data_IF_385299099272
#
_entry.id   IF_385299099272
#
_cell.length_a   1.000
_cell.length_b   1.000
_cell.length_c   1.000
_cell.angle_alpha   90.00
_cell.angle_beta   90.00
_cell.angle_gamma   90.00
#
_symmetry.space_group_name_H-M   'P 1'
#
loop_
_entity.id
_entity.type
_entity.pdbx_description
1 polymer ?
#
# COMPACT_ATOMS: atom_id res chain seq x y z
N UNK A 1 -1.81 10.08 -16.49
CA UNK A 1 -1.34 12.08 -16.00
C UNK A 1 -1.63 12.02 -14.41
N UNK A 2 -2.69 11.56 -14.14
CA UNK A 2 -2.34 11.66 -12.65
C UNK A 2 -1.61 11.00 -11.22
N UNK A 3 -1.69 9.83 -12.16
CA UNK A 3 -0.72 8.84 -11.21
C UNK A 3 1.08 9.53 -10.90
N UNK A 4 1.86 10.07 -12.04
CA UNK A 4 2.47 10.69 -12.90
C UNK A 4 2.42 12.00 -11.69
N UNK A 5 1.62 12.78 -11.49
CA UNK A 5 1.36 14.09 -10.77
C UNK A 5 1.17 13.86 -9.48
N UNK A 6 0.66 13.03 -8.71
CA UNK A 6 0.82 12.52 -7.67
C UNK A 6 2.24 11.72 -6.93
N UNK A 7 2.72 10.77 -7.79
CA UNK A 7 4.72 10.80 -7.87
C UNK A 7 5.01 11.66 -7.61
N UNK A 8 4.88 13.22 -8.04
CA UNK A 8 5.57 14.28 -8.48
C UNK A 8 5.63 14.77 -7.02
N UNK A 9 4.07 15.05 -6.77
CA UNK A 9 3.76 15.86 -5.52
C UNK A 9 4.77 15.16 -3.99
N UNK A 10 4.90 14.00 -4.20
CA UNK A 10 5.61 13.46 -2.87
C UNK A 10 7.09 12.98 -3.04
N UNK A 11 7.89 13.24 -2.21
CA UNK A 11 9.23 13.64 -1.94
C UNK A 11 9.80 12.30 -1.24
N UNK A 12 10.33 11.02 -2.28
CA UNK A 12 10.58 9.91 -1.36
C UNK A 12 11.23 9.83 0.11
N UNK A 13 12.10 10.89 -0.31
CA UNK A 13 13.43 11.61 0.59
C UNK A 13 12.85 11.15 1.98
N UNK A 14 11.54 11.78 2.24
CA UNK A 14 10.43 12.04 3.04
C UNK A 14 10.53 11.42 4.02
N UNK A 15 9.90 9.72 3.72
CA UNK A 15 9.57 8.60 3.62
C UNK A 15 10.72 7.19 4.25
N UNK A 16 12.08 8.29 3.85
CA UNK A 16 12.97 7.10 4.54
C UNK A 16 13.47 7.07 5.83
N UNK A 17 14.05 5.81 6.09
CA UNK A 17 15.11 6.52 7.32
C UNK A 17 16.46 7.29 6.78
N UNK A 18 17.34 8.44 8.05
CA UNK A 18 18.62 8.92 7.12
C UNK A 18 19.30 8.45 6.59
N UNK A 19 19.75 7.27 6.77
CA UNK A 19 20.85 6.69 6.29
C UNK A 19 20.32 6.10 5.17
N UNK A 20 19.38 6.13 4.90
CA UNK A 20 18.97 5.78 3.04
C UNK A 20 18.49 6.74 2.37
N UNK A 21 18.17 8.18 2.76
CA UNK A 21 17.96 9.21 1.73
C UNK A 21 18.25 9.55 0.45
N UNK A 22 19.75 9.25 0.76
CA UNK A 22 20.91 8.89 -0.53
C UNK A 22 20.12 7.80 -1.49
N UNK A 23 19.70 6.84 -0.96
CA UNK A 23 19.52 5.52 -1.78
C UNK A 23 17.82 5.51 -2.25
N UNK A 24 17.11 6.57 -1.37
CA UNK A 24 15.77 6.73 -1.78
C UNK A 24 15.37 6.65 -2.98
N UNK A 25 15.65 6.81 -4.19
CA UNK A 25 14.83 6.88 -5.63
C UNK A 25 16.08 5.84 -6.13
N UNK A 26 16.43 4.66 -5.57
CA UNK A 26 17.01 3.60 -6.74
C UNK A 26 15.84 2.68 -6.80
N UNK A 27 16.00 2.10 -8.25
CA UNK A 27 15.16 1.15 -8.53
C UNK A 27 15.06 0.01 -7.90
N UNK A 28 15.34 0.09 -6.86
CA UNK A 28 15.78 -1.70 -5.36
C UNK A 28 14.60 -1.11 -4.11
N UNK A 29 14.39 -2.40 -3.63
CA UNK A 29 13.22 -2.31 -2.39
C UNK A 29 14.33 -2.27 -1.73
N UNK A 30 13.69 -0.89 -0.99
CA UNK A 30 15.16 -0.74 0.47
C UNK A 30 14.29 -1.37 1.49
N UNK A 31 15.18 -2.15 2.27
CA UNK A 31 15.01 -3.08 3.58
C UNK A 31 14.99 -1.94 4.53
N UNK A 32 14.51 -1.47 5.57
CA UNK A 32 13.54 -0.86 6.35
C UNK A 32 13.91 -1.22 7.57
N UNK A 33 13.37 -2.89 8.15
CA UNK A 33 13.63 -3.16 9.03
C UNK A 33 13.87 -5.14 8.62
N UNK A 34 13.57 -5.52 9.88
CA UNK A 34 14.16 -7.38 9.73
C UNK A 34 13.00 -8.14 8.82
N UNK A 35 11.96 -7.55 8.59
CA UNK A 35 10.70 -7.65 7.53
C UNK A 35 9.62 -6.50 7.11
N UNK A 36 10.19 -5.59 6.76
CA UNK A 36 9.42 -4.38 6.59
C UNK A 36 10.46 -4.02 5.19
N UNK A 37 9.86 -3.60 4.13
CA UNK A 37 10.59 -2.98 3.14
C UNK A 37 10.00 -2.02 2.09
N UNK A 38 10.22 -0.58 1.50
CA UNK A 38 9.81 -0.18 0.69
C UNK A 38 10.17 -0.17 -0.76
N UNK A 39 9.07 -0.61 -1.21
CA UNK A 39 8.97 -1.47 -2.33
C UNK A 39 9.62 -0.03 -3.51
N UNK A 40 9.87 -1.08 -4.47
CA UNK A 40 10.73 0.37 -5.47
C UNK A 40 9.84 1.20 -6.49
N UNK A 41 10.00 2.57 -6.51
CA UNK A 41 9.39 3.43 -6.77
C UNK A 41 8.58 2.64 -8.67
N UNK A 42 9.13 2.01 -9.31
CA UNK A 42 7.84 1.42 -10.57
C UNK A 42 7.08 0.45 -10.09
N UNK A 43 7.58 -0.80 -8.93
CA UNK A 43 6.15 -1.53 -8.61
C UNK A 43 5.25 -0.68 -8.37
N UNK A 44 5.75 0.27 -6.60
CA UNK A 44 4.34 1.13 -6.56
C UNK A 44 3.87 1.68 -7.47
N UNK A 45 4.14 2.31 -8.90
CA UNK A 45 3.50 2.64 -9.76
C UNK A 45 2.85 2.08 -10.34
N UNK A 46 3.08 0.58 -10.39
CA UNK A 46 2.40 -0.40 -11.40
C UNK A 46 0.83 -0.58 -10.22
N UNK A 47 1.17 -1.21 -9.24
CA UNK A 47 0.33 -1.41 -8.14
C UNK A 47 -0.87 0.08 -7.81
N UNK A 48 -0.37 1.33 -8.22
CA UNK A 48 -1.27 2.48 -8.14
C UNK A 48 -2.04 2.45 -9.25
N UNK A 49 -1.49 2.09 -10.65
CA UNK A 49 -1.96 2.23 -11.91
C UNK A 49 -3.20 0.93 -12.28
N UNK A 50 -2.42 0.05 -11.50
CA UNK A 50 -4.00 -1.42 -11.76
C UNK A 50 -4.80 -1.11 -10.20
N UNK A 51 -4.62 -0.41 -9.11
CA UNK A 51 -5.70 -0.41 -8.57
C UNK A 51 -6.72 0.44 -9.09
N UNK A 52 -5.99 1.46 -9.60
CA UNK A 52 -6.52 2.70 -10.22
C UNK A 52 -7.45 3.52 -8.97
N UNK A 53 -6.86 4.15 -7.92
CA UNK A 53 -7.59 4.75 -6.51
C UNK A 53 -8.66 6.26 -7.88
N UNK A 54 -9.78 6.06 -6.75
CA UNK A 54 -10.82 7.62 -7.34
C UNK A 54 -11.14 8.17 -6.19
N UNK A 55 -11.14 9.59 -6.18
CA UNK A 55 -11.04 10.66 -5.66
C UNK A 55 -12.16 10.99 -4.61
N UNK A 56 -13.30 9.85 -4.45
CA UNK A 56 -14.34 9.50 -3.32
C UNK A 56 -14.14 8.09 -3.29
N UNK A 57 -12.65 7.50 -3.40
CA UNK A 57 -12.73 6.12 -2.39
C UNK A 57 -11.95 6.07 -1.28
N UNK A 58 -12.39 5.44 -0.57
CA UNK A 58 -11.49 5.20 0.95
C UNK A 58 -10.88 3.71 0.62
N UNK A 59 -9.35 3.52 0.91
CA UNK A 59 -8.57 2.86 0.91
C UNK A 59 -7.49 2.30 1.69
N UNK A 60 -7.39 1.53 1.80
CA UNK A 60 -6.67 0.51 2.94
C UNK A 60 -5.21 0.35 2.52
N UNK A 61 -4.19 0.75 3.27
CA UNK A 61 -2.98 -0.27 2.32
C UNK A 61 -2.17 -0.69 4.06
N UNK A 62 -1.99 -2.20 3.89
CA UNK A 62 -1.21 -2.63 4.81
C UNK A 62 0.10 -3.62 4.05
N UNK A 63 1.22 -3.79 5.12
CA UNK A 63 1.68 -2.69 6.41
C UNK A 63 1.86 -1.64 5.20
N UNK A 64 1.91 -0.55 6.19
CA UNK A 64 1.93 1.17 5.54
C UNK A 64 3.44 0.93 5.47
N UNK A 65 4.75 0.75 6.33
CA UNK A 65 5.84 0.66 6.28
C UNK A 65 6.21 2.08 6.66
N UNK A 66 6.81 2.78 6.34
CA UNK A 66 6.92 4.55 5.51
C UNK A 66 6.04 5.41 5.11
N UNK A 67 4.80 4.85 5.34
CA UNK A 67 3.29 5.71 4.47
C UNK A 67 3.79 5.89 3.07
N UNK A 68 4.98 5.93 2.60
CA UNK A 68 5.14 6.70 0.87
C UNK A 68 4.27 6.57 0.34
N UNK A 69 3.85 4.92 0.00
CA UNK A 69 2.57 4.41 -1.24
C UNK A 69 1.24 5.32 -0.64
N UNK A 70 0.91 5.50 0.92
CA UNK A 70 -0.34 5.98 1.07
C UNK A 70 -0.08 7.85 0.77
N UNK A 71 0.79 8.40 1.03
CA UNK A 71 0.98 9.81 0.71
C UNK A 71 1.04 9.73 -0.75
N UNK A 72 1.08 9.08 -1.60
CA UNK A 72 1.13 9.32 -3.19
C UNK A 72 -0.55 8.94 -3.63
N UNK A 73 -1.18 7.88 -2.84
CA UNK A 73 -2.40 7.50 -3.05
C UNK A 73 -3.56 8.29 -2.15
N UNK A 74 -2.65 9.30 -1.27
CA UNK A 74 -3.79 10.31 -1.05
C UNK A 74 -3.88 11.26 -1.92
N UNK A 75 -3.38 11.53 -3.07
CA UNK A 75 -3.63 12.82 -3.70
C UNK A 75 -4.51 11.84 -5.27
N UNK A 76 -5.07 11.24 -5.12
CA UNK A 76 -6.01 9.77 -6.05
C UNK A 76 -7.46 9.88 -5.25
N UNK A 77 -7.64 9.43 -3.87
CA UNK A 77 -8.34 8.87 -3.13
C UNK A 77 -9.06 9.84 -1.79
N UNK A 78 -10.20 9.74 -1.40
CA UNK A 78 -10.75 10.88 -0.49
C UNK A 78 -9.67 10.83 0.61
N UNK A 79 -9.88 9.28 1.40
CA UNK A 79 -9.71 8.88 2.30
C UNK A 79 -8.30 7.63 2.25
N UNK A 80 -7.35 7.65 3.09
CA UNK A 80 -6.36 6.06 3.04
C UNK A 80 -6.21 6.08 4.42
N UNK A 81 -6.50 4.87 4.86
CA UNK A 81 -5.88 4.21 6.12
C UNK A 81 -4.47 3.39 5.67
N UNK A 82 -3.63 3.88 6.61
CA UNK A 82 -2.45 3.71 6.41
C UNK A 82 -2.05 2.46 7.27
N UNK A 83 -2.26 1.23 7.67
CA UNK A 83 -1.98 0.10 9.16
C UNK A 83 -0.33 -0.16 9.24
N UNK A 84 0.14 0.25 10.16
CA UNK A 84 1.41 -0.82 10.69
C UNK A 84 1.64 -0.70 11.95
N UNK A 85 2.98 -1.59 12.54
CA UNK A 85 2.68 -1.89 14.46
C UNK A 85 4.00 -1.48 14.37
N UNK A 86 4.91 -1.39 13.56
CA UNK A 86 6.42 -1.14 14.04
C UNK A 86 6.23 0.94 14.62
N UNK A 87 6.48 0.92 15.41
CA UNK A 87 6.31 2.62 15.63
C UNK A 87 7.62 3.23 15.28
N UNK A 88 8.94 2.61 14.59
CA UNK A 88 9.82 3.95 14.46
C UNK A 88 9.20 4.13 12.67
N UNK A 89 8.82 3.30 11.96
CA UNK A 89 7.89 2.86 10.44
C UNK A 89 6.83 3.98 10.42
N UNK A 90 5.88 3.95 11.72
CA UNK A 90 4.56 5.00 11.53
C UNK A 90 5.27 6.45 11.99
N UNK A 91 6.38 6.76 13.02
CA UNK A 91 6.64 8.12 13.22
C UNK A 91 7.81 8.66 12.15
N UNK A 92 8.34 7.94 11.05
CA UNK A 92 8.80 8.14 9.55
C UNK A 92 7.75 8.49 8.75
N UNK A 93 6.41 7.84 8.73
CA UNK A 93 5.42 7.84 8.07
C UNK A 93 4.78 9.46 8.35
N UNK A 94 4.12 9.56 9.86
CA UNK A 94 3.77 10.59 10.45
C UNK A 94 4.03 12.20 10.00
N UNK A 95 6.11 12.00 9.58
CA UNK A 95 6.91 12.82 9.95
C UNK A 95 6.79 13.49 8.05
N UNK A 96 6.64 12.01 7.80
CA UNK A 96 6.82 12.33 5.73
C UNK A 96 5.54 13.04 5.51
N UNK A 97 4.45 12.63 6.00
CA UNK A 97 2.55 13.30 6.01
C UNK A 97 2.91 14.45 6.30
N UNK A 98 3.14 15.03 8.03
CA UNK A 98 3.29 16.20 8.29
C UNK A 98 4.12 17.18 7.45
N UNK A 99 5.35 16.82 7.02
CA UNK A 99 6.11 17.83 5.57
C UNK A 99 5.74 17.69 4.38
N UNK A 100 4.46 16.65 3.95
CA UNK A 100 4.11 17.07 2.78
C UNK A 100 2.75 17.64 2.53
N UNK A 101 2.21 18.05 3.99
CA UNK A 101 0.95 19.04 4.00
C UNK A 101 0.01 17.36 3.86
N UNK A 102 0.32 16.40 3.95
CA UNK A 102 -1.45 15.40 3.19
C UNK A 102 -1.92 15.16 5.28
N UNK A 103 -3.28 15.35 4.77
CA UNK A 103 -4.10 15.35 6.30
C UNK A 103 -5.19 14.55 5.63
N UNK A 104 -5.44 13.47 4.82
CA UNK A 104 -6.13 12.98 4.55
C UNK A 104 -5.45 11.52 4.28
N UNK A 105 -4.60 11.52 4.95
CA UNK A 105 -3.79 9.23 5.48
C UNK A 105 -3.90 9.85 7.19
N UNK A 106 -4.72 8.64 7.36
CA UNK A 106 -4.48 8.00 8.60
C UNK A 106 -4.12 6.94 9.20
N UNK A 107 -2.88 7.02 9.68
CA UNK A 107 -1.97 6.21 10.20
C UNK A 107 -1.92 5.21 11.72
N UNK A 108 -2.67 4.51 11.34
CA UNK A 108 -3.43 3.10 12.64
C UNK A 108 -1.89 2.06 13.24
N UNK A 109 -1.75 2.43 14.38
CA UNK A 109 -0.67 1.50 14.69
C UNK A 109 -1.85 -0.09 15.17
N UNK A 110 -1.38 -1.03 14.39
CA UNK A 110 -2.82 -2.45 14.32
C UNK A 110 -1.18 -3.43 13.88
N UNK A 111 -1.53 -4.89 14.41
CA UNK A 111 -1.07 -5.97 13.37
C UNK A 111 -1.55 -5.77 12.37
N UNK A 112 -0.77 -6.57 11.45
CA UNK A 112 -1.56 -6.97 10.25
C UNK A 112 -2.46 -7.86 9.96
N UNK A 113 -2.33 -9.08 10.53
CA UNK A 113 -3.40 -9.70 10.66
C UNK A 113 -4.65 -9.43 11.52
N UNK A 114 -4.50 -8.04 12.21
CA UNK A 114 -5.74 -7.64 12.42
C UNK A 114 -7.02 -7.03 11.68
N UNK A 115 -8.18 -7.15 11.88
CA UNK A 115 -9.09 -6.49 11.02
C UNK A 115 -9.05 -4.85 11.02
N UNK A 116 -9.12 -4.04 10.61
CA UNK A 116 -10.03 -2.74 10.63
C UNK A 116 -10.92 -2.76 10.01
N UNK A 117 -12.53 -3.35 10.64
CA UNK A 117 -13.83 -3.27 10.43
C UNK A 117 -14.24 -2.25 10.95
N UNK A 118 -13.58 -1.69 11.56
CA UNK A 118 -14.36 -0.32 12.61
C UNK A 118 -14.20 0.75 11.71
N UNK A 119 -13.09 1.03 10.52
CA UNK A 119 -12.84 1.65 9.41
C UNK A 119 -13.41 1.17 8.04
N UNK A 120 -14.24 0.44 7.72
CA UNK A 120 -14.36 -0.45 6.82
C UNK A 120 -15.90 0.33 6.06
N UNK A 121 -16.09 -0.31 5.73
CA UNK A 121 -15.86 -1.10 4.54
C UNK A 121 -15.12 -0.21 3.15
N UNK A 122 -13.98 -1.38 2.34
CA UNK A 122 -13.25 0.32 2.12
C UNK A 122 -13.23 -0.29 0.10
N UNK A 123 -13.56 0.74 -0.42
CA UNK A 123 -13.24 1.04 -2.19
C UNK A 123 -11.94 0.09 -2.66
N UNK A 124 -10.96 -0.04 -2.28
CA UNK A 124 -9.77 -0.55 -2.38
C UNK A 124 -8.72 -0.55 -0.91
N UNK A 125 -8.43 -2.11 -1.04
CA UNK A 125 -6.86 -3.20 -0.41
C UNK A 125 -5.98 -3.33 -0.69
N UNK A 126 -4.96 -2.52 -0.43
CA UNK A 126 -3.48 -2.69 -1.02
C UNK A 126 -2.54 -3.43 0.06
N UNK A 127 -2.51 -4.65 -0.22
CA UNK A 127 -1.42 -5.51 0.65
C UNK A 127 0.14 -5.43 0.17
N UNK A 128 0.85 -4.50 0.64
CA UNK A 128 2.54 -4.60 -0.14
C UNK A 128 3.51 -5.54 0.87
N UNK A 129 3.91 -5.80 -0.18
CA UNK A 129 5.11 -6.81 0.47
C UNK A 129 3.98 -8.52 -0.22
N UNK A 130 5.12 -9.75 -0.32
CA UNK A 130 4.36 -10.82 -0.46
C UNK A 130 3.61 -11.69 0.25
N UNK A 131 2.74 -12.32 -0.23
CA UNK A 131 2.32 -13.20 1.14
C UNK A 131 2.11 -14.05 0.59
N UNK A 132 1.71 -15.40 1.29
CA UNK A 132 1.31 -16.85 0.49
C UNK A 132 0.31 -16.88 -0.10
N UNK A 133 -1.17 -16.18 0.97
CA UNK A 133 -2.51 -16.25 0.88
C UNK A 133 -2.82 -14.99 1.45
N UNK A 134 -4.32 -14.37 0.89
CA UNK A 134 -5.28 -13.52 1.10
C UNK A 134 -5.67 -14.55 1.88
N UNK A 135 -6.03 -13.63 3.68
CA UNK A 135 -6.75 -13.91 4.85
C UNK A 135 -7.98 -13.71 4.56
N UNK A 136 -9.40 -14.22 4.45
CA UNK A 136 -11.14 -13.93 3.80
C UNK A 136 -11.25 -12.12 4.31
N UNK A 137 -10.71 -12.34 5.92
CA UNK A 137 -11.12 -10.89 6.54
C UNK A 137 -10.80 -10.01 5.86
N UNK A 138 -9.48 -9.77 4.82
CA UNK A 138 -9.44 -8.45 4.00
C UNK A 138 -10.69 -8.77 2.91
N UNK A 139 -10.76 -9.67 2.42
CA UNK A 139 -11.75 -9.51 1.12
C UNK A 139 -13.37 -9.29 1.76
N UNK A 140 -14.03 -9.97 3.36
CA UNK A 140 -14.51 -9.02 3.98
C UNK A 140 -15.16 -7.88 3.91
N UNK A 141 -13.82 -6.88 4.07
CA UNK A 141 -13.70 -5.78 4.22
C UNK A 141 -13.72 -4.77 3.05
N UNK A 142 -14.01 -5.31 1.89
CA UNK A 142 -14.07 -4.77 0.84
C UNK A 142 -15.98 -4.42 0.29
N UNK A 143 -16.05 -3.07 -0.22
CA UNK A 143 -17.47 -2.69 -0.48
C UNK A 143 -17.49 -3.54 -1.74
N UNK A 144 -18.93 -3.60 -2.53
CA UNK A 144 -19.55 -4.60 -3.23
C UNK A 144 -18.46 -3.50 -4.42
N UNK A 145 -18.21 -4.36 -5.10
CA UNK A 145 -17.60 -3.86 -6.69
C UNK A 145 -15.98 -3.03 -5.98
N UNK A 146 -15.82 -3.50 -4.88
CA UNK A 146 -14.28 -2.92 -4.34
C UNK A 146 -13.40 -4.01 -4.60
N UNK A 147 -11.72 -3.48 -4.55
CA UNK A 147 -11.19 -4.40 -5.17
C UNK A 147 -9.56 -4.41 -4.28
N UNK A 148 -9.21 -5.46 -3.88
CA UNK A 148 -7.73 -5.76 -3.51
C UNK A 148 -6.56 -5.95 -4.18
N UNK A 149 -5.81 -5.59 -4.33
CA UNK A 149 -4.37 -6.00 -4.69
C UNK A 149 -3.56 -6.64 -4.22
N UNK A 150 -3.14 -7.96 -4.39
CA UNK A 150 -1.91 -8.78 -3.58
C UNK A 150 -0.71 -8.91 -4.15
N UNK A 151 0.65 -9.17 -3.92
CA UNK A 151 1.36 -9.59 -4.07
C UNK A 151 1.82 -11.19 -3.49
N UNK A 152 1.29 -12.33 -4.34
CA UNK A 152 1.26 -13.43 -3.76
C UNK A 152 2.16 -14.75 -4.57
N UNK A 153 2.71 -14.67 -3.36
CA UNK A 153 4.36 -15.87 -3.65
C UNK A 153 4.10 -16.88 -3.73
N UNK A 154 4.48 -17.56 -4.75
CA UNK A 154 4.51 -19.17 -4.61
C UNK A 154 5.74 -19.53 -5.11
N UNK A 155 6.64 -20.69 -4.72
CA UNK A 155 8.01 -20.46 -4.15
C UNK A 155 8.65 -19.78 -4.75
N UNK A 156 9.47 -19.48 -5.76
CA UNK A 156 10.71 -18.70 -6.04
C UNK A 156 9.81 -17.49 -7.27
N UNK A 157 8.16 -17.47 -7.34
CA UNK A 157 7.89 -16.78 -8.26
C UNK A 157 6.42 -15.60 -7.81
N UNK A 158 7.14 -14.24 -7.75
CA UNK A 158 5.60 -13.78 -6.81
C UNK A 158 4.87 -13.14 -8.08
N UNK A 159 3.50 -13.10 -7.99
CA UNK A 159 2.08 -13.08 -8.93
C UNK A 159 1.54 -11.51 -8.10
N UNK A 160 1.55 -10.52 -8.96
CA UNK A 160 0.30 -9.67 -8.68
C UNK A 160 -1.13 -9.86 -9.02
N UNK A 161 -1.76 -9.98 -8.15
CA UNK A 161 -3.34 -10.13 -8.23
C UNK A 161 -4.34 -9.10 -8.08
N UNK A 162 -5.35 -8.79 -8.32
CA UNK A 162 -6.49 -8.03 -8.47
C UNK A 162 -7.67 -8.67 -8.36
N UNK A 163 -8.10 -9.13 -6.88
CA UNK A 163 -9.53 -9.45 -6.35
C UNK A 163 -10.72 -8.21 -6.91
N UNK A 164 -11.63 -9.04 -7.42
CA UNK A 164 -12.67 -7.86 -7.65
C UNK A 164 -13.67 -8.45 -6.76
N UNK A 165 -14.43 -8.09 -5.84
CA UNK A 165 -15.98 -8.48 -5.07
C UNK A 165 -16.53 -7.89 -5.11
N UNK A 166 -17.66 -8.80 -6.13
CA UNK A 166 -19.14 -8.81 -6.91
C UNK A 166 -20.35 -9.68 -5.88
N UNK A 167 -21.22 -8.79 -5.23
CA UNK A 167 -21.80 -9.49 -4.18
C UNK A 167 -21.77 -10.53 -3.73
N UNK A 168 -21.98 -11.60 -4.20
CA UNK A 168 -21.66 -13.00 -3.50
C UNK A 168 -20.67 -13.53 -4.02
N UNK A 169 -19.71 -13.00 -5.12
CA UNK A 169 -18.54 -13.41 -5.78
C UNK A 169 -17.14 -12.87 -5.35
N UNK A 170 -15.86 -13.33 -5.49
CA UNK A 170 -14.83 -12.57 -5.67
C UNK A 170 -14.26 -13.18 -6.97
N UNK A 171 -13.93 -12.56 -7.81
CA UNK A 171 -13.23 -12.74 -8.95
C UNK A 171 -11.44 -12.52 -9.35
N UNK A 172 -10.68 -13.21 -9.17
CA UNK A 172 -9.58 -13.06 -9.20
C UNK A 172 -8.59 -12.43 -10.81
N UNK A 173 -7.87 -11.60 -10.70
CA UNK A 173 -7.18 -11.08 -12.42
C UNK A 173 -5.92 -11.73 -11.98
N UNK A 174 -4.99 -12.12 -12.39
CA UNK A 174 -3.15 -11.90 -12.58
C UNK A 174 -2.83 -11.17 -13.15
N UNK A 175 -2.14 -9.90 -13.27
CA UNK A 175 -1.53 -8.63 -13.69
C UNK A 175 -0.19 -8.97 -14.49
N UNK A 176 0.94 -9.50 -13.63
CA UNK A 176 2.26 -9.35 -13.77
C UNK A 176 2.94 -10.35 -12.87
N UNK A 177 4.15 -10.62 -13.31
CA UNK A 177 5.04 -11.09 -12.09
C UNK A 177 6.24 -10.51 -11.24
N UNK A 178 6.66 -10.50 -10.78
CA UNK A 178 7.76 -9.42 -10.10
C UNK A 178 8.26 -10.10 -9.05
N UNK A 179 9.42 -9.05 -8.85
CA UNK A 179 10.56 -9.82 -7.34
C UNK A 179 9.78 -8.77 -6.68
N UNK A 180 9.46 -9.05 -5.61
CA UNK A 180 8.50 -8.60 -4.26
C UNK A 180 9.23 -9.37 -2.86
N UNK A 181 9.69 -8.97 -1.88
CA UNK A 181 10.16 -8.97 -0.68
C UNK A 181 9.09 -9.51 0.08
N UNK A 182 8.85 -10.67 1.11
CA UNK A 182 7.81 -10.83 2.18
C UNK A 182 7.87 -9.92 3.05
#
# INVERSE_FOLDING_TARGET
KEVISAFSSVNRSDFVPEDLILRSYTEKNLKLSSDRYLLRPNLIGEIINHVSPKSNESILVLPASTGYSSAIISNLAETVIAVEEDDNLISIAEKGMNKSGINNVVVIKKKINENCLDQGPFNAIIIEGAIDYIPDQFLNQLENHGRLFALIKKEDVTNAMLYIKNENSINSRFLFSCDAPK
#
